data_IF_648376845327
#
_entry.id   IF_648376845327
#
_cell.length_a   1.000
_cell.length_b   1.000
_cell.length_c   1.000
_cell.angle_alpha   90.00
_cell.angle_beta   90.00
_cell.angle_gamma   90.00
#
_symmetry.space_group_name_H-M   'P 1'
#
loop_
_entity.id
_entity.type
_entity.pdbx_description
1 polymer ?
#
# COMPACT_ATOMS: atom_id res chain seq x y z
N UNK A 1 13.33 -9.39 -22.15
CA UNK A 1 11.89 -8.56 -21.66
C UNK A 1 12.89 -7.27 -21.26
N UNK A 2 11.99 -5.79 -21.48
CA UNK A 2 12.37 -4.77 -20.60
C UNK A 2 11.37 -4.52 -19.56
N UNK A 3 12.10 -3.91 -18.86
CA UNK A 3 11.67 -3.91 -17.39
C UNK A 3 10.56 -3.20 -17.41
N UNK A 4 9.61 -3.75 -16.84
CA UNK A 4 8.51 -3.50 -16.50
C UNK A 4 8.53 -2.19 -15.14
N UNK A 5 8.65 -0.95 -15.23
CA UNK A 5 8.96 -0.23 -14.26
C UNK A 5 7.85 0.27 -13.70
N UNK A 6 6.03 -0.25 -13.65
CA UNK A 6 5.05 0.27 -13.53
C UNK A 6 4.91 0.10 -12.12
N UNK A 7 4.83 0.50 -10.49
CA UNK A 7 4.92 1.02 -9.57
C UNK A 7 3.54 -0.65 -9.05
N UNK A 8 4.34 -1.16 -8.28
CA UNK A 8 2.96 -1.90 -7.48
C UNK A 8 2.49 -0.76 -6.25
N UNK A 9 0.99 -0.74 -6.59
CA UNK A 9 0.28 -0.08 -5.47
C UNK A 9 -0.16 -0.92 -4.14
N UNK A 10 0.15 -0.28 -3.07
CA UNK A 10 0.20 -0.99 -1.88
C UNK A 10 -1.09 -0.07 -1.01
N UNK A 11 -1.85 -0.82 -0.69
CA UNK A 11 -3.46 0.09 -0.04
C UNK A 11 -2.88 -0.71 1.72
N UNK A 12 -2.77 -0.25 2.40
CA UNK A 12 -2.52 -0.17 4.29
C UNK A 12 -3.17 0.64 4.71
N UNK A 13 -3.80 -0.88 5.79
CA UNK A 13 -5.14 0.06 6.68
C UNK A 13 -4.43 -0.88 8.28
N UNK A 14 -3.26 -0.92 9.03
CA UNK A 14 -2.74 -1.37 9.89
C UNK A 14 -2.65 -0.49 11.15
N UNK A 15 -2.55 -0.88 12.22
CA UNK A 15 -2.28 -0.29 13.11
C UNK A 15 -1.16 -0.48 13.56
N UNK A 16 -0.47 1.23 14.11
CA UNK A 16 1.07 1.91 14.06
C UNK A 16 1.90 0.75 14.47
N UNK A 17 1.33 -0.08 15.75
CA UNK A 17 2.68 -1.31 15.92
C UNK A 17 2.51 -2.36 14.83
N UNK A 18 2.35 -2.05 14.24
CA UNK A 18 1.97 -3.71 12.77
C UNK A 18 2.94 -2.63 11.57
N UNK A 19 3.21 -1.53 11.65
CA UNK A 19 3.45 -1.03 10.40
C UNK A 19 5.27 -1.85 10.16
N UNK A 20 5.83 -1.80 10.66
CA UNK A 20 7.30 -1.81 10.30
C UNK A 20 7.26 -3.68 9.56
N UNK A 21 6.75 -4.26 10.56
CA UNK A 21 6.17 -5.55 9.85
C UNK A 21 5.51 -5.48 8.74
N UNK A 22 4.47 -4.67 8.10
CA UNK A 22 3.94 -4.87 7.11
C UNK A 22 4.79 -4.25 5.84
N UNK A 23 5.74 -3.27 6.40
CA UNK A 23 6.38 -2.88 5.35
C UNK A 23 7.39 -3.94 4.96
N UNK A 24 7.98 -4.32 5.80
CA UNK A 24 9.19 -5.59 5.27
C UNK A 24 8.55 -6.53 4.49
N UNK A 25 7.13 -6.72 4.72
CA UNK A 25 6.37 -7.60 3.98
C UNK A 25 6.04 -7.54 2.58
N UNK A 26 5.83 -5.66 2.56
CA UNK A 26 5.42 -5.51 1.40
C UNK A 26 6.45 -5.23 0.43
N UNK A 27 7.67 -4.82 1.10
CA UNK A 27 8.86 -5.20 0.13
C UNK A 27 9.40 -6.35 -0.23
N UNK A 28 9.06 -7.91 0.39
CA UNK A 28 9.29 -9.11 0.39
C UNK A 28 7.94 -9.22 -1.21
N UNK A 29 6.72 -9.21 -0.95
CA UNK A 29 5.75 -9.10 -1.93
C UNK A 29 6.25 -8.48 -2.70
N UNK A 30 6.30 -7.13 -2.86
CA UNK A 30 7.28 -6.60 -4.74
C UNK A 30 8.23 -6.69 -5.23
N UNK A 31 9.31 -7.63 -4.57
CA UNK A 31 10.21 -8.42 -5.00
C UNK A 31 9.89 -9.74 -5.57
N UNK A 32 9.08 -10.71 -5.17
CA UNK A 32 8.62 -11.66 -5.87
C UNK A 32 7.91 -11.48 -6.72
N UNK A 33 7.10 -10.46 -6.82
CA UNK A 33 6.27 -9.73 -7.82
C UNK A 33 6.89 -9.24 -9.15
N UNK A 34 8.35 -9.13 -8.85
CA UNK A 34 9.57 -8.44 -9.70
C UNK A 34 9.16 -6.97 -9.44
N UNK A 35 8.29 -6.27 -9.05
CA UNK A 35 8.15 -4.80 -8.84
C UNK A 35 9.30 -3.96 -8.66
N UNK A 36 9.63 -3.13 -9.54
CA UNK A 36 10.94 -1.67 -9.12
C UNK A 36 10.03 -0.67 -8.34
N UNK A 37 9.22 -0.22 -7.99
CA UNK A 37 8.82 0.50 -7.23
C UNK A 37 7.17 0.50 -7.06
N UNK A 38 6.92 1.46 -5.73
CA UNK A 38 5.75 1.48 -4.66
C UNK A 38 5.26 2.27 -4.12
N UNK A 39 3.89 2.32 -4.70
CA UNK A 39 3.46 3.82 -4.40
C UNK A 39 2.41 3.22 -2.82
N UNK A 40 3.06 3.48 -1.55
CA UNK A 40 2.25 2.93 -0.51
C UNK A 40 1.52 3.98 -0.37
N UNK A 41 0.33 3.64 -0.18
CA UNK A 41 -1.10 4.67 0.27
C UNK A 41 -1.61 4.20 2.13
N UNK A 42 -1.42 4.47 3.28
CA UNK A 42 -1.30 4.24 4.30
C UNK A 42 -2.63 5.25 4.62
N UNK A 43 -3.51 4.21 5.11
CA UNK A 43 -4.80 4.79 5.73
C UNK A 43 -4.35 4.65 7.21
N UNK A 44 -4.14 5.81 8.18
CA UNK A 44 -3.91 6.09 9.22
C UNK A 44 -4.36 7.40 9.68
N UNK A 45 -4.79 7.46 11.33
CA UNK A 45 -5.17 8.66 11.88
C UNK A 45 -4.18 9.35 12.33
N UNK A 46 -2.66 8.81 12.59
CA UNK A 46 -1.39 9.48 12.87
C UNK A 46 -0.70 10.27 12.02
N UNK A 47 -0.37 10.84 12.62
CA UNK A 47 0.51 12.10 12.28
C UNK A 47 1.90 11.54 11.27
N UNK A 48 2.33 12.08 9.95
CA UNK A 48 3.57 11.21 8.91
C UNK A 48 4.44 10.63 9.81
N UNK A 49 5.19 11.90 10.60
CA UNK A 49 6.03 11.45 11.15
C UNK A 49 6.20 10.35 12.55
N UNK A 50 5.05 10.35 12.88
CA UNK A 50 5.32 8.85 13.95
C UNK A 50 5.10 7.90 13.35
N UNK A 51 4.54 7.64 11.67
CA UNK A 51 4.60 6.84 10.76
C UNK A 51 5.93 6.34 10.44
N UNK A 52 6.35 7.56 9.79
CA UNK A 52 8.32 7.44 9.18
C UNK A 52 8.69 6.80 10.37
N UNK A 53 8.32 7.03 11.52
CA UNK A 53 9.44 6.56 12.71
C UNK A 53 9.33 5.11 13.06
N UNK A 54 8.45 4.64 12.78
CA UNK A 54 7.67 3.40 12.49
C UNK A 54 8.30 2.26 11.50
N UNK A 55 8.32 2.67 11.06
CA UNK A 55 8.30 1.90 9.08
C UNK A 55 9.81 2.62 8.53
N UNK A 56 10.64 3.14 9.74
CA UNK A 56 11.87 3.81 9.06
C UNK A 56 13.05 2.46 8.52
N UNK A 57 13.58 1.83 9.48
CA UNK A 57 14.37 0.54 9.43
C UNK A 57 14.40 -0.45 8.08
N UNK A 58 12.53 -0.43 8.11
CA UNK A 58 11.97 -1.61 6.66
C UNK A 58 12.43 -0.69 5.57
N UNK A 59 12.25 0.68 5.68
CA UNK A 59 12.50 1.80 4.49
C UNK A 59 13.69 1.69 3.99
N UNK A 60 15.05 1.80 5.15
CA UNK A 60 16.40 2.07 5.03
C UNK A 60 17.05 0.60 3.93
N UNK A 61 16.67 -0.52 4.51
CA UNK A 61 16.92 -1.86 4.13
C UNK A 61 16.44 -1.86 2.63
N UNK A 62 15.70 -1.00 2.39
CA UNK A 62 14.98 -1.29 0.82
C UNK A 62 14.84 -0.02 -0.51
N UNK A 63 15.99 0.75 -0.01
CA UNK A 63 16.27 2.05 -0.74
C UNK A 63 16.37 1.71 -2.11
N UNK A 64 16.97 0.23 -2.62
CA UNK A 64 17.14 0.06 -4.37
C UNK A 64 15.46 -0.37 -4.69
N UNK A 65 14.70 -0.30 -4.11
CA UNK A 65 12.99 -0.26 -4.44
C UNK A 65 12.68 1.61 -4.22
N UNK A 66 12.13 1.95 -5.82
CA UNK A 66 11.73 3.08 -5.71
C UNK A 66 10.40 3.15 -4.66
N UNK A 67 10.33 4.20 -3.81
CA UNK A 67 9.09 4.17 -2.56
C UNK A 67 8.57 5.47 -2.86
N UNK A 68 7.14 5.62 -3.13
CA UNK A 68 6.80 6.66 -2.53
C UNK A 68 5.24 6.27 -1.40
N UNK A 69 5.30 7.71 -0.41
CA UNK A 69 4.53 7.07 0.57
C UNK A 69 3.34 8.48 0.42
N UNK A 70 2.26 8.00 0.68
CA UNK A 70 0.87 8.93 1.07
C UNK A 70 0.41 8.43 2.25
N UNK A 71 0.05 9.34 3.26
CA UNK A 71 -0.98 8.89 4.10
C UNK A 71 -2.13 9.47 3.76
N UNK A 72 -3.15 9.13 4.38
CA UNK A 72 -4.58 9.35 4.35
C UNK A 72 -5.56 9.57 5.65
N UNK A 73 -6.26 10.38 5.91
CA UNK A 73 -7.43 10.13 6.99
C UNK A 73 -8.27 9.14 6.33
N UNK A 74 -8.96 8.47 7.25
CA UNK A 74 -9.95 7.40 7.04
C UNK A 74 -11.08 8.04 6.34
N UNK A 75 -11.25 9.12 6.67
CA UNK A 75 -12.56 9.99 5.46
C UNK A 75 -12.35 10.50 4.39
N UNK A 76 -10.74 10.08 4.06
CA UNK A 76 -9.88 10.89 2.64
C UNK A 76 -9.98 9.58 1.77
N UNK A 77 -10.40 8.88 1.63
CA UNK A 77 -10.69 7.25 0.93
C UNK A 77 -10.65 7.31 -0.39
N UNK A 78 -11.55 8.63 -0.74
CA UNK A 78 -11.84 8.97 -2.45
C UNK A 78 -11.47 9.70 -2.77
N UNK A 79 -10.06 10.70 -1.86
CA UNK A 79 -8.88 11.56 -2.52
C UNK A 79 -8.08 10.38 -3.18
N UNK A 80 -7.74 9.51 -1.77
CA UNK A 80 -6.66 8.25 -2.36
C UNK A 80 -6.98 7.53 -3.13
N UNK A 81 -8.64 7.24 -3.39
CA UNK A 81 -8.54 6.38 -4.99
C UNK A 81 -8.57 6.99 -6.06
N UNK A 82 -8.84 8.43 -6.31
CA UNK A 82 -8.50 9.71 -7.20
C UNK A 82 -7.06 9.33 -7.69
N UNK A 83 -6.10 9.50 -6.53
CA UNK A 83 -4.87 9.53 -6.75
C UNK A 83 -4.42 8.48 -7.41
N UNK A 84 -4.68 7.22 -6.84
CA UNK A 84 -3.83 6.04 -7.54
C UNK A 84 -4.73 5.53 -8.74
N UNK A 85 -5.70 6.33 -9.52
CA UNK A 85 -6.00 6.39 -10.71
C UNK A 85 -5.56 6.88 -11.65
N UNK A 86 -3.79 7.77 -11.08
CA UNK A 86 -3.18 8.66 -12.03
C UNK A 86 -2.19 7.82 -12.43
N UNK A 87 -2.07 6.40 -11.52
CA UNK A 87 -0.94 5.89 -12.08
C UNK A 87 -1.16 4.90 -12.59
N UNK A 88 -0.35 4.58 -13.97
CA UNK A 88 -0.11 3.81 -14.81
C UNK A 88 0.53 2.30 -14.09
N UNK A 89 0.22 1.77 -13.05
CA UNK A 89 0.34 0.91 -12.15
C UNK A 89 0.16 -0.70 -12.77
N UNK A 90 1.14 -1.75 -12.18
CA UNK A 90 0.93 -2.79 -12.38
C UNK A 90 -0.10 -3.80 -11.77
N UNK A 91 0.02 -3.21 -10.87
CA UNK A 91 -1.88 -3.74 -9.78
C UNK A 91 -1.41 -3.62 -8.28
N UNK A 92 -2.42 -3.92 -7.24
CA UNK A 92 -2.56 -3.90 -5.71
C UNK A 92 -2.02 -4.76 -4.98
N UNK A 93 -1.69 -4.28 -3.67
CA UNK A 93 -1.84 -5.48 -2.82
C UNK A 93 -2.22 -4.84 -1.74
N UNK A 94 -3.06 -5.37 -0.79
CA UNK A 94 -3.66 -4.97 0.68
C UNK A 94 -3.20 -5.65 1.70
N UNK A 95 -3.07 -5.11 2.72
CA UNK A 95 -2.55 -5.44 4.30
C UNK A 95 -3.49 -4.60 5.28
N UNK A 96 -4.31 -5.03 6.20
CA UNK A 96 -4.64 -4.56 7.42
C UNK A 96 -4.86 -5.65 7.98
N UNK A 97 -5.23 -4.73 9.34
CA UNK A 97 -5.01 -5.67 10.92
C UNK A 97 -6.66 -6.27 11.14
N UNK A 98 -6.48 -6.98 11.66
CA UNK A 98 -7.73 -7.69 12.31
C UNK A 98 -8.82 -6.91 12.53
N UNK A 99 -8.81 -5.68 13.29
CA UNK A 99 -10.06 -4.42 13.49
C UNK A 99 -10.26 -3.83 12.16
N UNK A 100 -9.39 -3.39 11.46
CA UNK A 100 -9.66 -2.95 9.88
C UNK A 100 -10.06 -3.32 8.96
N UNK A 101 -10.05 -5.06 8.94
CA UNK A 101 -10.48 -5.43 8.05
C UNK A 101 -11.90 -5.08 7.46
N UNK A 102 -13.07 -4.90 8.56
CA UNK A 102 -14.00 -4.99 8.07
C UNK A 102 -14.29 -3.11 7.17
N UNK A 103 -13.36 -2.29 7.70
CA UNK A 103 -13.31 -0.82 7.41
C UNK A 103 -12.57 -0.94 5.45
N UNK A 104 -11.50 -1.79 5.37
CA UNK A 104 -10.74 -2.04 4.20
C UNK A 104 -11.33 -2.71 2.94
N UNK A 105 -12.20 -3.92 3.69
CA UNK A 105 -13.73 -4.56 2.78
C UNK A 105 -14.62 -3.34 2.29
N UNK A 106 -14.85 -2.22 2.75
CA UNK A 106 -16.09 -1.48 2.51
C UNK A 106 -14.55 -0.34 1.42
N UNK A 107 -13.51 -0.15 1.78
CA UNK A 107 -12.56 0.36 0.50
C UNK A 107 -12.65 -0.14 -0.80
N UNK A 108 -12.40 -1.14 -0.50
CA UNK A 108 -12.21 -2.57 -1.43
C UNK A 108 -13.66 -2.64 -2.71
N UNK A 109 -14.64 -2.63 -1.54
CA UNK A 109 -16.17 -2.77 -2.30
C UNK A 109 -16.30 -1.80 -3.28
N UNK A 110 -15.81 -0.26 -2.82
CA UNK A 110 -16.10 0.68 -3.72
C UNK A 110 -15.00 1.42 -4.76
N UNK A 111 -14.20 0.16 -4.83
CA UNK A 111 -13.17 0.48 -5.76
C UNK A 111 -13.48 0.38 -7.01
N UNK A 112 -13.31 0.61 -8.29
CA UNK A 112 -13.80 0.73 -9.49
C UNK A 112 -13.39 -0.70 -9.97
N UNK A 113 -14.10 -0.97 -11.19
CA UNK A 113 -13.85 -2.49 -11.70
C UNK A 113 -12.67 -3.10 -12.10
N UNK A 114 -12.05 -2.08 -13.27
CA UNK A 114 -10.71 -1.70 -13.53
C UNK A 114 -9.87 -2.04 -12.47
N UNK A 115 -9.60 -1.22 -11.47
CA UNK A 115 -8.90 -1.46 -10.16
C UNK A 115 -8.78 -2.88 -9.69
N UNK A 116 -9.75 -3.32 -9.58
CA UNK A 116 -10.59 -4.45 -8.49
C UNK A 116 -9.68 -5.82 -9.53
N UNK A 117 -10.13 -5.53 -10.49
CA UNK A 117 -9.37 -6.59 -11.82
C UNK A 117 -7.72 -7.00 -11.71
N UNK A 118 -6.92 -5.81 -11.14
CA UNK A 118 -5.40 -5.53 -10.77
C UNK A 118 -5.70 -5.86 -9.50
N UNK A 119 -5.92 -6.65 -8.79
CA UNK A 119 -5.43 -7.48 -7.57
C UNK A 119 -4.28 -8.51 -7.16
N UNK A 120 -3.34 -8.06 -6.69
CA UNK A 120 -2.05 -9.03 -6.95
C UNK A 120 -2.30 -10.03 -5.88
N UNK A 121 -2.31 -9.56 -4.49
CA UNK A 121 -2.07 -10.39 -3.42
C UNK A 121 -3.40 -8.96 -2.25
N UNK A 122 -3.84 -10.13 -1.48
CA UNK A 122 -5.11 -9.75 -0.48
C UNK A 122 -4.46 -10.25 0.75
N UNK A 123 -4.12 -9.34 1.38
CA UNK A 123 -3.78 -9.81 3.17
C UNK A 123 -5.08 -9.60 3.82
N UNK A 124 -6.45 -9.22 4.03
CA UNK A 124 -7.26 -8.57 4.14
C UNK A 124 -8.50 -9.56 4.45
N UNK A 125 -8.29 -10.79 3.52
CA UNK A 125 -9.25 -11.62 3.59
C UNK A 125 -9.75 -12.38 4.82
#
# INVERSE_FOLDING_TARGET
MQPDYRPIIALIYVKDEELTETFRKMFKDVRLLGGKKIVANVISNSEYWNFFANAREAILDNLDLGLEIFTWKPNEVDKMIKKIQQYNYKGFITYCSDENKYHMRKILDNLPTSMKANMLRDYCK
#
